data_IF_376973652932
#
_entry.id   IF_376973652932
#
_cell.length_a   1.000
_cell.length_b   1.000
_cell.length_c   1.000
_cell.angle_alpha   90.00
_cell.angle_beta   90.00
_cell.angle_gamma   90.00
#
_symmetry.space_group_name_H-M   'P 1'
#
loop_
_entity.id
_entity.type
_entity.pdbx_description
1 polymer ?
#
# COMPACT_ATOMS: atom_id res chain seq x y z
N UNK A 1 -12.32 4.91 -8.25
CA UNK A 1 -12.14 3.39 -8.17
C UNK A 1 -10.54 3.81 -7.78
N UNK A 2 -9.44 3.64 -7.04
CA UNK A 2 -8.23 3.62 -6.73
C UNK A 2 -7.88 1.78 -6.49
N UNK A 3 -7.58 1.00 -7.64
CA UNK A 3 -7.24 -0.38 -7.22
C UNK A 3 -5.71 -0.62 -7.50
N UNK A 4 -5.10 -1.34 -6.31
CA UNK A 4 -4.00 -2.24 -6.13
C UNK A 4 -4.13 -3.37 -6.11
N UNK A 5 -3.89 -4.73 -7.19
CA UNK A 5 -3.74 -5.96 -7.50
C UNK A 5 -2.59 -6.37 -7.27
N UNK A 6 -2.58 -7.27 -6.27
CA UNK A 6 -1.17 -8.14 -6.13
C UNK A 6 0.42 -7.48 -6.55
N UNK A 7 0.19 -6.00 -6.32
CA UNK A 7 1.35 -5.08 -6.42
C UNK A 7 2.87 -5.57 -5.98
N UNK A 8 3.95 -6.19 -6.56
CA UNK A 8 5.03 -6.03 -5.86
C UNK A 8 5.87 -4.81 -6.11
N UNK A 9 6.51 -4.13 -4.76
CA UNK A 9 7.50 -3.84 -4.74
C UNK A 9 8.95 -3.78 -4.04
N UNK A 10 10.08 -3.16 -4.81
CA UNK A 10 11.12 -3.78 -4.33
C UNK A 10 11.96 -2.53 -3.62
N UNK A 11 11.86 -2.76 -2.03
CA UNK A 11 12.41 -1.32 -1.13
C UNK A 11 14.15 -1.91 -0.63
N UNK A 12 15.00 -1.12 -1.45
CA UNK A 12 16.13 -1.72 -1.39
C UNK A 12 16.22 -3.32 -1.01
N UNK A 13 15.35 -3.82 -2.60
CA UNK A 13 16.00 -5.38 -2.77
C UNK A 13 14.90 -6.20 -2.25
N UNK A 14 14.38 -5.85 -1.04
CA UNK A 14 13.06 -6.27 -0.43
C UNK A 14 11.59 -6.58 -0.72
N UNK A 15 11.21 -7.56 -1.09
CA UNK A 15 9.76 -7.33 -1.53
C UNK A 15 8.50 -7.23 -0.86
N UNK A 16 8.06 -6.16 -1.11
CA UNK A 16 6.81 -5.98 -0.74
C UNK A 16 5.60 -6.05 -0.89
N UNK A 17 4.18 -6.63 -1.11
CA UNK A 17 3.06 -6.97 -1.77
C UNK A 17 1.71 -5.52 -1.24
N UNK A 18 1.08 -5.67 -2.37
CA UNK A 18 0.03 -4.55 -1.85
C UNK A 18 -0.98 -5.45 -2.66
N UNK A 19 -2.09 -5.04 -2.21
CA UNK A 19 -3.35 -5.09 -2.63
C UNK A 19 -4.59 -4.55 -1.57
N UNK A 20 -5.34 -3.35 -2.73
CA UNK A 20 -5.91 -2.10 -1.81
C UNK A 20 -6.81 -1.77 -2.96
N UNK A 21 -8.26 -1.66 -2.62
CA UNK A 21 -9.13 -1.06 -3.27
C UNK A 21 -9.97 0.04 -2.56
N UNK A 22 -9.67 1.39 -2.91
CA UNK A 22 -10.84 2.81 -2.14
C UNK A 22 -11.60 3.04 -3.11
N UNK A 23 -12.73 3.41 -2.61
CA UNK A 23 -13.68 3.68 -3.55
C UNK A 23 -13.95 5.57 -3.47
N UNK A 24 -14.95 5.93 -4.14
CA UNK A 24 -14.80 7.41 -4.45
C UNK A 24 -15.72 7.68 -3.13
N UNK A 25 -15.00 8.54 -2.22
CA UNK A 25 -15.73 9.09 -1.52
C UNK A 25 -15.46 8.20 0.23
N UNK A 26 -14.80 6.62 -0.16
CA UNK A 26 -14.27 6.21 1.40
C UNK A 26 -12.68 7.06 1.80
N UNK A 27 -13.11 6.79 3.12
CA UNK A 27 -11.92 7.38 4.07
C UNK A 27 -11.19 6.17 4.62
N UNK A 28 -10.22 5.97 4.32
CA UNK A 28 -9.10 4.73 5.13
C UNK A 28 -7.95 4.97 5.63
N UNK A 29 -7.72 4.54 6.78
CA UNK A 29 -6.69 4.59 7.40
C UNK A 29 -5.93 3.47 7.31
N UNK A 30 -4.30 3.96 7.15
CA UNK A 30 -3.39 2.28 6.67
C UNK A 30 -2.76 2.47 7.82
N UNK A 31 -3.14 1.58 8.97
CA UNK A 31 -2.11 1.43 10.12
C UNK A 31 -1.39 -0.05 10.17
N UNK A 32 -0.48 0.11 11.34
CA UNK A 32 0.81 -1.00 11.62
C UNK A 32 1.97 0.03 12.18
N UNK A 33 2.99 -1.06 12.95
CA UNK A 33 4.01 -0.84 13.03
C UNK A 33 5.38 0.21 12.59
N UNK A 34 6.44 0.58 12.41
CA UNK A 34 7.15 1.20 11.91
C UNK A 34 7.88 0.36 10.96
N UNK A 35 8.17 0.90 10.16
CA UNK A 35 8.85 -0.34 9.10
C UNK A 35 7.60 -1.10 7.91
N UNK A 36 6.42 -0.90 8.33
CA UNK A 36 5.61 -2.15 7.70
C UNK A 36 4.77 -1.63 6.52
N UNK A 37 5.71 -0.65 5.98
CA UNK A 37 5.44 0.23 4.46
C UNK A 37 4.30 1.11 4.06
N UNK A 38 3.78 1.20 5.11
CA UNK A 38 2.73 2.13 5.04
C UNK A 38 3.44 3.50 4.32
N UNK A 39 4.40 3.77 4.30
CA UNK A 39 5.02 5.27 3.57
C UNK A 39 4.62 4.68 2.36
N UNK A 40 5.69 3.65 2.04
CA UNK A 40 5.68 3.24 0.76
C UNK A 40 4.46 2.54 -0.07
N UNK A 41 3.46 1.90 0.61
CA UNK A 41 1.80 1.79 -0.11
C UNK A 41 1.39 3.69 -0.68
N UNK A 42 1.44 4.17 0.31
CA UNK A 42 1.38 5.69 0.03
C UNK A 42 2.24 6.67 -1.15
N UNK A 43 3.30 5.96 -1.58
CA UNK A 43 4.35 6.45 -2.49
C UNK A 43 4.37 5.44 -3.90
N UNK A 44 3.36 4.42 -3.79
CA UNK A 44 3.12 3.79 -4.86
C UNK A 44 2.70 4.33 -6.18
#
# INVERSE_FOLDING_TARGET
>A
MLKLTDITWLYHHLPMRFSLTVERGEQVAILGPSGAGKSTLLNL
#
